data_IF_031445507326
#
_entry.id   IF_031445507326
#
_cell.length_a   1.000
_cell.length_b   1.000
_cell.length_c   1.000
_cell.angle_alpha   90.00
_cell.angle_beta   90.00
_cell.angle_gamma   90.00
#
_symmetry.space_group_name_H-M   'P 1'
#
loop_
_entity.id
_entity.type
_entity.pdbx_description
1 polymer ?
#
# COMPACT_ATOMS: atom_id res chain seq x y z
N UNK A 1 -22.63 1.46 -11.66
CA UNK A 1 -22.05 -0.30 -11.66
C UNK A 1 -20.89 0.20 -10.16
N UNK A 2 -20.58 -0.74 -9.69
CA UNK A 2 -20.21 -0.95 -8.55
C UNK A 2 -18.68 -0.56 -8.42
N UNK A 3 -18.12 0.40 -7.49
CA UNK A 3 -16.88 0.59 -8.22
C UNK A 3 -15.91 -0.75 -7.56
N UNK A 4 -14.81 -1.11 -8.20
CA UNK A 4 -14.00 -1.94 -7.78
C UNK A 4 -12.36 -1.40 -7.71
N UNK A 5 -12.03 -2.12 -6.31
CA UNK A 5 -10.43 -1.78 -5.86
C UNK A 5 -9.62 -3.18 -5.83
N UNK A 6 -8.51 -2.71 -5.62
CA UNK A 6 -6.99 -3.87 -5.47
C UNK A 6 -6.47 -3.50 -4.87
N UNK A 7 -6.55 -4.22 -3.37
CA UNK A 7 -5.73 -3.87 -2.26
C UNK A 7 -4.64 -5.16 -2.18
N UNK A 8 -2.96 -4.71 -1.91
CA UNK A 8 -2.29 -5.69 -1.92
C UNK A 8 -2.22 -5.62 -0.40
N UNK A 9 -1.90 -6.98 -0.16
CA UNK A 9 -1.57 -7.19 1.70
C UNK A 9 -2.49 -6.82 2.46
N UNK A 10 -3.85 -7.34 2.38
CA UNK A 10 -5.17 -7.60 2.64
C UNK A 10 -5.00 -7.94 4.02
N UNK A 11 -4.35 -8.93 4.46
CA UNK A 11 -4.20 -9.33 5.65
C UNK A 11 -3.45 -8.86 6.98
N UNK A 12 -2.57 -8.11 6.49
CA UNK A 12 -1.79 -6.69 7.51
C UNK A 12 -2.96 -5.78 8.17
N UNK A 13 -2.45 -5.13 9.29
CA UNK A 13 -3.55 -4.23 10.10
C UNK A 13 -4.17 -3.47 8.88
N UNK A 14 -3.00 -2.32 8.19
CA UNK A 14 -3.55 -1.63 7.27
C UNK A 14 -4.41 -2.42 6.24
N UNK A 15 -4.04 -3.08 5.66
CA UNK A 15 -4.61 -3.66 4.61
C UNK A 15 -6.50 -3.90 5.24
N UNK A 16 -6.66 -4.72 6.18
CA UNK A 16 -7.81 -5.03 6.96
C UNK A 16 -8.73 -3.67 7.23
N UNK A 17 -8.45 -2.76 7.64
CA UNK A 17 -8.80 -1.26 8.03
C UNK A 17 -8.92 -1.00 6.53
N UNK A 18 -8.33 -0.68 5.51
CA UNK A 18 -8.68 -0.48 3.84
C UNK A 18 -10.39 -1.44 3.44
N UNK A 19 -9.88 -2.69 3.77
CA UNK A 19 -10.92 -3.68 3.20
C UNK A 19 -12.19 -3.53 3.86
N UNK A 20 -11.74 -3.14 5.34
CA UNK A 20 -13.44 -2.28 5.75
C UNK A 20 -13.74 -1.37 5.31
N UNK A 21 -13.01 -0.40 5.37
CA UNK A 21 -13.20 0.86 4.63
C UNK A 21 -14.07 0.53 3.24
N UNK A 22 -13.46 0.22 2.50
CA UNK A 22 -13.77 -0.17 0.71
C UNK A 22 -15.14 -0.77 0.84
N UNK A 23 -15.22 -1.91 1.62
CA UNK A 23 -16.42 -2.48 1.83
C UNK A 23 -17.77 -2.21 2.13
N UNK A 24 -17.55 -1.53 3.37
CA UNK A 24 -18.28 -0.80 3.95
C UNK A 24 -18.97 0.47 2.70
N UNK A 25 -17.99 1.16 2.09
CA UNK A 25 -18.50 1.70 1.43
C UNK A 25 -19.07 1.55 -0.15
N UNK A 26 -19.46 -0.05 -0.04
CA UNK A 26 -20.35 -0.83 -0.91
C UNK A 26 -18.95 -0.76 -2.31
N UNK A 27 -18.07 -0.87 -2.40
CA UNK A 27 -16.56 -1.06 -3.22
C UNK A 27 -17.09 -2.45 -3.34
N UNK A 28 -16.69 -3.00 -4.35
CA UNK A 28 -15.94 -4.80 -4.72
C UNK A 28 -14.59 -4.51 -4.55
N UNK A 29 -13.80 -5.44 -3.68
CA UNK A 29 -12.95 -5.50 -2.98
C UNK A 29 -11.77 -7.03 -3.70
N UNK A 30 -11.11 -6.84 -4.30
CA UNK A 30 -9.65 -7.82 -4.89
C UNK A 30 -8.60 -7.39 -3.55
N UNK A 31 -8.42 -8.98 -3.10
CA UNK A 31 -7.60 -8.50 -1.95
C UNK A 31 -6.74 -9.65 -2.44
N UNK A 32 -5.45 -8.84 -2.35
CA UNK A 32 -4.21 -9.92 -2.28
C UNK A 32 -3.39 -9.92 -1.24
N UNK A 33 -2.83 -11.34 -0.86
CA UNK A 33 -2.30 -11.78 0.68
C UNK A 33 -0.98 -12.82 0.32
N UNK A 34 0.25 -12.83 1.36
CA UNK A 34 0.96 -13.63 1.14
C UNK A 34 0.74 -15.79 1.36
N UNK A 35 0.37 -15.39 3.06
CA UNK A 35 0.56 -16.36 3.87
C UNK A 35 -0.69 -16.56 4.91
N UNK A 36 -0.98 -15.62 5.56
CA UNK A 36 -1.99 -15.37 6.54
C UNK A 36 -3.57 -16.11 6.03
N UNK A 37 -3.67 -17.61 6.10
CA UNK A 37 -4.73 -17.75 5.66
C UNK A 37 -6.01 -18.19 6.62
N UNK A 38 -5.59 -17.81 7.64
CA UNK A 38 -6.38 -18.41 9.08
C UNK A 38 -6.90 -16.56 9.06
N UNK A 39 -6.09 -15.52 8.88
CA UNK A 39 -6.93 -14.34 8.66
C UNK A 39 -8.05 -13.98 7.48
N UNK A 40 -7.46 -14.63 6.36
CA UNK A 40 -8.30 -14.61 4.77
C UNK A 40 -9.67 -15.24 5.19
N UNK A 41 -9.54 -16.57 6.24
CA UNK A 41 -10.62 -17.21 6.03
C UNK A 41 -11.88 -16.54 7.17
N UNK A 42 -11.59 -15.71 8.34
CA UNK A 42 -12.00 -14.76 8.99
C UNK A 42 -12.79 -13.90 8.00
N UNK A 43 -12.12 -13.06 7.18
CA UNK A 43 -12.39 -11.75 6.38
C UNK A 43 -13.35 -12.64 5.32
N UNK A 44 -12.91 -13.86 4.94
CA UNK A 44 -13.77 -14.05 4.11
C UNK A 44 -15.31 -14.83 4.30
N UNK A 45 -15.61 -15.28 5.76
CA UNK A 45 -16.74 -15.19 6.12
C UNK A 45 -17.71 -13.45 6.34
N UNK A 46 -16.92 -12.33 6.94
CA UNK A 46 -17.58 -11.37 7.04
C UNK A 46 -17.88 -10.49 6.10
N UNK A 47 -17.18 -10.64 4.81
CA UNK A 47 -17.29 -9.98 3.74
C UNK A 47 -17.83 -10.70 2.20
N UNK A 48 -18.36 -12.15 2.11
CA UNK A 48 -18.63 -13.15 1.69
C UNK A 48 -19.15 -12.75 0.02
N UNK A 49 -19.57 -11.61 -0.37
CA UNK A 49 -20.41 -10.83 -0.83
C UNK A 49 -19.70 -9.54 -1.97
N UNK A 50 -18.57 -9.10 -0.87
CA UNK A 50 -18.14 -7.95 -1.90
C UNK A 50 -16.27 -7.76 -2.07
N UNK A 51 -15.98 -9.33 -1.75
CA UNK A 51 -14.29 -9.49 -1.88
C UNK A 51 -14.24 -10.77 -2.14
N UNK A 52 -13.11 -10.75 -3.15
CA UNK A 52 -12.60 -11.73 -3.73
C UNK A 52 -11.01 -11.93 -3.41
N UNK A 53 -10.41 -13.16 -3.39
CA UNK A 53 -9.57 -13.06 -1.83
C UNK A 53 -8.26 -13.79 -3.02
N UNK A 54 -7.02 -13.31 -3.68
CA UNK A 54 -6.17 -14.08 -4.25
C UNK A 54 -4.67 -14.15 -3.45
N UNK A 55 -4.00 -15.49 -3.26
CA UNK A 55 -3.01 -15.91 -2.76
C UNK A 55 -1.82 -15.36 -3.60
N UNK A 56 -0.74 -14.41 -3.20
CA UNK A 56 0.46 -14.41 -4.07
C UNK A 56 1.69 -13.82 -3.46
N UNK A 57 2.94 -14.61 -3.47
CA UNK A 57 4.19 -14.03 -2.76
C UNK A 57 4.79 -12.92 -3.83
N UNK A 58 4.80 -11.87 -3.59
CA UNK A 58 5.97 -11.04 -4.14
C UNK A 58 7.38 -10.91 -3.93
N UNK A 59 7.90 -11.74 -3.26
CA UNK A 59 9.37 -11.63 -2.83
C UNK A 59 9.53 -12.54 -4.32
N UNK A 60 8.66 -13.37 -4.99
CA UNK A 60 8.86 -13.91 -6.77
C UNK A 60 8.42 -13.07 -7.48
N UNK A 61 9.50 -12.31 -8.22
CA UNK A 61 9.21 -11.55 -9.51
C UNK A 61 8.46 -11.62 -10.55
N UNK A 62 8.79 -13.34 -10.76
CA UNK A 62 8.25 -14.00 -12.17
C UNK A 62 6.28 -13.97 -11.43
N UNK A 63 5.96 -14.78 -10.65
CA UNK A 63 4.78 -15.01 -9.93
C UNK A 63 3.53 -13.74 -9.62
N UNK A 64 4.89 -12.52 -8.95
CA UNK A 64 4.51 -11.19 -9.53
C UNK A 64 3.53 -10.52 -10.49
N UNK A 65 4.88 -10.82 -11.74
CA UNK A 65 4.24 -10.78 -13.12
C UNK A 65 3.01 -11.37 -13.66
N UNK A 66 2.86 -12.25 -13.37
CA UNK A 66 1.97 -13.63 -13.52
C UNK A 66 0.33 -13.12 -12.92
N UNK A 67 0.61 -12.79 -11.52
CA UNK A 67 -0.81 -12.25 -10.64
C UNK A 67 -1.11 -11.09 -11.15
N UNK A 68 -0.22 -10.34 -11.80
CA UNK A 68 -0.67 -8.65 -12.17
C UNK A 68 -0.90 -9.04 -13.63
N UNK A 69 -0.91 -9.80 -14.60
CA UNK A 69 -1.54 -10.31 -15.59
C UNK A 69 -2.71 -10.59 -15.85
N UNK A 70 -2.66 -11.94 -14.60
CA UNK A 70 -4.26 -12.29 -14.24
C UNK A 70 -5.53 -11.28 -13.96
N UNK A 71 -4.66 -10.94 -12.99
CA UNK A 71 -5.95 -9.87 -12.24
C UNK A 71 -6.24 -9.01 -13.76
N UNK A 72 -5.44 -7.76 -14.36
CA UNK A 72 -5.60 -7.09 -15.26
C UNK A 72 -6.52 -7.50 -16.68
N UNK A 73 -6.18 -8.86 -16.70
CA UNK A 73 -7.18 -9.91 -17.61
C UNK A 73 -8.82 -9.99 -17.45
N UNK A 74 -8.35 -10.99 -15.82
CA UNK A 74 -9.96 -11.41 -15.19
C UNK A 74 -10.52 -9.71 -14.49
N UNK A 75 -10.25 -9.06 -14.15
CA UNK A 75 -10.73 -7.54 -13.47
C UNK A 75 -10.43 -6.55 -14.75
N UNK A 76 -11.10 -6.52 -15.94
CA UNK A 76 -10.56 -5.10 -16.30
C UNK A 76 -11.04 -3.40 -16.29
N UNK A 77 -12.18 -3.74 -15.33
CA UNK A 77 -12.52 -2.27 -14.50
C UNK A 77 -12.39 -2.29 -12.92
N UNK A 78 -11.27 -2.31 -12.98
CA UNK A 78 -10.50 -2.13 -11.68
C UNK A 78 -10.25 -0.14 -11.93
N UNK A 79 -11.03 0.46 -10.75
CA UNK A 79 -11.44 1.90 -10.60
C UNK A 79 -9.91 2.21 -9.78
N UNK A 80 -9.57 1.16 -8.80
CA UNK A 80 -8.81 1.35 -7.59
C UNK A 80 -7.56 0.37 -7.55
N UNK A 81 -6.07 1.19 -7.49
CA UNK A 81 -5.22 0.05 -7.35
C UNK A 81 -4.52 0.74 -5.86
N UNK A 82 -4.57 -0.21 -4.74
CA UNK A 82 -4.16 0.52 -3.49
C UNK A 82 -2.64 -0.93 -3.09
N UNK A 83 -1.40 -0.13 -3.24
CA UNK A 83 -0.43 -0.76 -3.46
C UNK A 83 0.28 -0.74 -1.70
N UNK A 84 -0.19 -1.21 -1.12
CA UNK A 84 -0.20 -1.60 0.40
C UNK A 84 0.65 -2.61 1.16
N UNK A 85 1.15 -4.03 0.18
CA UNK A 85 1.96 -4.99 0.24
C UNK A 85 3.41 -4.62 0.92
N UNK A 86 3.57 -4.98 2.07
CA UNK A 86 5.02 -4.32 2.22
C UNK A 86 5.48 -5.30 3.93
N UNK A 87 6.80 -5.01 3.88
CA UNK A 87 7.90 -5.63 4.74
C UNK A 87 8.65 -5.07 5.24
N UNK A 88 9.42 -4.69 6.10
CA UNK A 88 10.34 -4.28 6.99
C UNK A 88 11.46 -4.29 7.44
N UNK A 89 12.73 -4.45 7.54
CA UNK A 89 13.55 -4.96 8.06
C UNK A 89 14.16 -4.00 8.97
N UNK A 90 14.54 -4.30 10.53
CA UNK A 90 15.25 -3.37 11.19
C UNK A 90 16.63 -4.06 11.58
N UNK A 91 17.41 -3.70 10.57
CA UNK A 91 18.51 -4.28 11.01
C UNK A 91 19.91 -3.09 10.42
N UNK A 92 21.31 -3.25 10.96
CA UNK A 92 22.42 -2.26 10.08
C UNK A 92 22.41 -2.87 9.23
N UNK A 93 23.04 -1.96 8.45
CA UNK A 93 23.26 -2.78 6.66
C UNK A 93 24.31 -3.75 6.97
N UNK A 94 24.85 -3.31 7.12
CA UNK A 94 26.30 -4.70 7.60
C UNK A 94 25.93 -6.00 7.97
N UNK A 95 24.61 -6.23 8.67
CA UNK A 95 23.63 -6.65 8.95
C UNK A 95 23.26 -7.82 8.03
N UNK A 96 23.04 -6.72 7.00
CA UNK A 96 21.95 -7.26 5.77
C UNK A 96 22.08 -8.16 4.80
N UNK A 97 21.93 -9.09 4.30
CA UNK A 97 22.68 -10.21 3.21
C UNK A 97 21.84 -9.53 1.93
N UNK A 98 22.13 -10.34 0.77
CA UNK A 98 21.40 -9.95 -0.94
C UNK A 98 19.99 -10.09 -0.40
N UNK A 99 19.92 -11.45 0.05
CA UNK A 99 18.71 -11.97 -0.47
C UNK A 99 17.41 -11.37 0.39
N UNK A 100 17.87 -10.81 1.96
CA UNK A 100 16.73 -9.88 2.29
C UNK A 100 16.96 -8.44 1.82
N UNK A 101 17.92 -8.20 1.21
CA UNK A 101 17.40 -6.44 0.43
C UNK A 101 16.51 -6.92 -0.55
N UNK A 102 16.93 -8.09 -1.10
CA UNK A 102 16.43 -8.07 -2.91
C UNK A 102 15.20 -8.72 -2.34
N UNK A 103 14.31 -9.14 -1.14
CA UNK A 103 13.34 -9.33 -0.99
C UNK A 103 12.54 -8.47 -0.21
N UNK A 104 13.33 -7.30 0.06
CA UNK A 104 12.20 -6.23 0.91
C UNK A 104 11.98 -5.19 -0.40
N UNK A 105 13.18 -5.26 -1.27
CA UNK A 105 13.19 -4.21 -2.31
C UNK A 105 12.17 -4.68 -3.49
N UNK A 106 11.75 -6.87 -3.70
CA UNK A 106 10.64 -7.04 -4.48
C UNK A 106 9.47 -7.09 -4.41
N UNK A 107 9.16 -6.90 -2.71
CA UNK A 107 7.61 -6.74 -2.19
C UNK A 107 7.23 -5.13 -2.50
N UNK A 108 8.73 -4.17 -1.77
CA UNK A 108 8.06 -2.71 -1.07
C UNK A 108 8.01 -2.09 -2.90
N UNK A 109 8.97 -2.54 -3.54
CA UNK A 109 8.58 -1.22 -4.91
C UNK A 109 8.82 -2.28 -5.87
N UNK A 110 9.19 -3.11 -6.54
CA UNK A 110 8.85 -3.93 -7.42
C UNK A 110 8.07 -4.47 -7.66
N UNK A 111 7.18 -5.22 -7.00
CA UNK A 111 5.84 -5.77 -6.90
C UNK A 111 4.58 -4.32 -7.36
N UNK A 112 5.01 -2.87 -6.75
CA UNK A 112 3.83 -2.06 -6.93
C UNK A 112 4.06 -1.25 -8.07
N UNK A 113 5.53 -1.65 -8.96
CA UNK A 113 5.97 -1.03 -10.55
C UNK A 113 5.29 -1.94 -11.20
N UNK A 114 5.20 -3.46 -10.85
CA UNK A 114 4.57 -4.58 -11.90
C UNK A 114 3.20 -4.52 -11.78
N UNK A 115 2.79 -4.60 -10.70
CA UNK A 115 0.97 -4.02 -10.47
C UNK A 115 0.54 -2.92 -11.49
N UNK A 116 1.07 -1.91 -11.11
CA UNK A 116 0.60 -0.39 -11.43
C UNK A 116 0.94 -0.46 -13.29
N UNK A 117 2.15 -1.46 -13.42
CA UNK A 117 2.14 -1.51 -15.05
C UNK A 117 1.25 -1.78 -15.71
N UNK A 118 0.43 -3.44 -15.18
CA UNK A 118 -0.16 -4.24 -15.54
C UNK A 118 -1.50 -3.16 -15.48
N UNK A 119 -2.68 -2.76 -14.50
CA UNK A 119 -3.34 -2.74 -14.02
C UNK A 119 -3.87 -1.22 -14.87
N UNK A 120 -2.66 0.01 -14.59
CA UNK A 120 -2.81 1.68 -15.53
C UNK A 120 -3.16 1.06 -16.83
N UNK A 121 -3.38 -0.15 -17.69
CA UNK A 121 -3.21 -0.18 -18.87
C UNK A 121 -4.82 0.20 -19.36
N UNK A 122 -5.97 -0.79 -18.54
CA UNK A 122 -6.79 -0.87 -18.48
C UNK A 122 -7.93 0.93 -17.88
N UNK A 123 -6.64 1.28 -17.05
CA UNK A 123 -7.35 2.45 -16.60
C UNK A 123 -7.31 3.49 -17.66
N UNK A 124 -6.25 3.42 -18.49
CA UNK A 124 -5.56 4.56 -19.36
C UNK A 124 -6.98 4.10 -20.31
N UNK A 125 -7.30 2.98 -20.92
CA UNK A 125 -8.37 2.61 -21.90
C UNK A 125 -9.81 3.59 -21.21
N UNK A 126 -9.89 3.39 -19.96
CA UNK A 126 -11.06 3.93 -19.56
C UNK A 126 -11.40 5.41 -19.55
N UNK A 127 -9.90 5.90 -19.69
CA UNK A 127 -9.74 7.42 -19.28
C UNK A 127 -10.35 7.76 -17.48
N UNK A 128 -10.26 6.85 -16.63
CA UNK A 128 -10.45 6.79 -14.61
C UNK A 128 -9.78 6.14 -14.30
N UNK A 129 -8.97 6.20 -13.48
CA UNK A 129 -8.67 5.60 -12.54
C UNK A 129 -7.46 6.24 -11.48
N UNK A 130 -7.44 5.52 -9.88
CA UNK A 130 -6.77 5.96 -9.21
C UNK A 130 -5.98 5.02 -8.12
N UNK A 131 -4.77 5.35 -8.28
CA UNK A 131 -3.57 4.27 -7.61
C UNK A 131 -2.91 5.27 -6.55
N UNK A 132 -2.93 4.39 -5.31
CA UNK A 132 -2.65 4.69 -3.63
C UNK A 132 -1.52 4.24 -3.92
N UNK A 133 -0.39 4.55 -3.23
CA UNK A 133 0.98 4.28 -2.50
C UNK A 133 1.16 4.11 -1.42
N UNK A 134 1.33 2.93 -0.70
CA UNK A 134 1.25 3.33 0.94
C UNK A 134 2.54 2.93 1.45
N UNK A 135 3.48 4.36 1.39
CA UNK A 135 4.50 4.71 1.55
C UNK A 135 4.59 4.73 3.51
N UNK A 136 5.84 5.12 3.59
CA UNK A 136 6.88 5.92 4.76
C UNK A 136 6.76 7.14 5.36
N UNK A 137 7.29 8.00 6.14
CA UNK A 137 7.73 8.83 6.43
C UNK A 137 9.49 8.82 6.10
N UNK A 138 9.76 7.01 6.62
CA UNK A 138 11.40 6.92 6.44
C UNK A 138 11.29 6.78 4.41
N UNK A 139 10.45 7.10 3.92
CA UNK A 139 10.84 7.06 2.57
C UNK A 139 11.34 8.60 1.87
N UNK A 140 11.35 9.60 3.08
CA UNK A 140 11.29 11.16 2.59
C UNK A 140 12.51 11.62 3.84
N UNK A 141 12.83 11.06 4.90
CA UNK A 141 13.71 11.85 6.07
C UNK A 141 14.82 10.43 6.08
N UNK A 142 14.63 9.20 6.09
CA UNK A 142 15.38 8.02 6.11
C UNK A 142 15.74 7.64 7.58
N UNK A 143 15.37 6.17 7.69
CA UNK A 143 15.81 6.14 9.17
C UNK A 143 16.98 4.82 9.49
N UNK A 144 17.23 5.02 10.87
CA UNK A 144 19.02 4.66 11.05
C UNK A 144 17.90 3.09 11.22
N UNK A 145 19.01 1.95 11.00
CA UNK A 145 18.50 0.51 10.95
C UNK A 145 17.39 0.33 10.23
N UNK A 146 17.34 1.31 9.18
CA UNK A 146 16.16 0.84 8.39
C UNK A 146 16.06 1.11 6.97
N UNK A 147 17.67 1.40 6.80
CA UNK A 147 18.01 1.71 5.07
C UNK A 147 17.61 1.26 3.51
N UNK A 148 17.64 -0.37 4.04
CA UNK A 148 17.09 -0.52 2.47
C UNK A 148 15.34 -0.29 2.52
N UNK A 149 14.59 -0.69 3.86
CA UNK A 149 13.61 -0.39 3.64
C UNK A 149 13.12 1.43 3.53
N UNK A 150 13.39 2.36 4.18
CA UNK A 150 14.06 3.75 3.40
C UNK A 150 14.64 4.20 2.12
N UNK A 151 15.26 3.30 1.25
CA UNK A 151 15.27 3.42 -0.09
C UNK A 151 14.52 2.97 -0.99
N UNK A 152 13.65 1.84 -0.72
CA UNK A 152 12.68 1.14 -1.12
C UNK A 152 11.35 1.85 -1.01
N UNK A 153 10.86 2.52 -0.05
CA UNK A 153 9.89 3.56 0.24
C UNK A 153 10.22 4.89 -0.46
N UNK A 154 11.85 5.60 -0.38
CA UNK A 154 12.27 6.67 -1.17
C UNK A 154 11.66 6.42 -2.83
N UNK A 155 12.31 5.09 -3.29
CA UNK A 155 11.65 4.81 -4.68
C UNK A 155 10.26 4.62 -5.05
N UNK A 156 9.95 3.85 -3.96
CA UNK A 156 7.99 4.30 -4.41
C UNK A 156 7.52 5.64 -4.33
N UNK A 157 8.05 6.24 -3.43
CA UNK A 157 7.62 7.46 -3.29
C UNK A 157 8.17 8.43 -4.94
N UNK A 158 8.85 8.25 -5.39
CA UNK A 158 9.44 8.64 -6.50
C UNK A 158 8.79 7.98 -7.88
N UNK A 159 8.50 6.81 -7.91
CA UNK A 159 7.84 5.95 -9.13
C UNK A 159 6.54 6.30 -8.82
N UNK A 160 5.75 6.90 -7.64
CA UNK A 160 4.00 7.39 -7.81
C UNK A 160 4.31 8.83 -8.27
N UNK A 161 5.11 9.81 -8.14
CA UNK A 161 5.08 11.13 -8.55
C UNK A 161 5.45 11.06 -10.33
N UNK A 162 6.39 10.60 -10.68
CA UNK A 162 6.89 10.05 -12.03
C UNK A 162 5.45 9.15 -12.86
N UNK A 163 4.79 8.29 -12.28
CA UNK A 163 4.36 7.49 -12.96
C UNK A 163 2.04 8.51 -13.08
N UNK A 164 1.98 9.31 -12.15
CA UNK A 164 1.33 10.36 -11.86
C UNK A 164 1.02 11.51 -13.14
N UNK A 165 2.74 11.43 -13.17
CA UNK A 165 3.02 12.62 -14.63
C UNK A 165 2.65 11.80 -15.61
N UNK A 166 2.49 10.39 -15.67
CA UNK A 166 2.99 9.98 -17.48
C UNK A 166 1.43 9.96 -17.65
N UNK A 167 0.47 9.34 -16.54
CA UNK A 167 -1.26 8.87 -16.93
C UNK A 167 -1.97 10.28 -16.43
N UNK A 168 -1.08 11.77 -15.94
CA UNK A 168 -2.70 11.96 -15.60
C UNK A 168 -3.23 12.90 -17.18
N UNK A 169 -2.73 12.67 -18.23
CA UNK A 169 -3.52 13.13 -19.51
C UNK A 169 -4.93 12.13 -19.59
N UNK A 170 -4.65 10.76 -19.20
CA UNK A 170 -5.56 9.86 -19.59
C UNK A 170 -6.70 9.52 -17.66
N UNK A 171 -6.64 11.28 -17.06
CA UNK A 171 -7.41 11.36 -16.12
C UNK A 171 -7.24 9.85 -15.04
N UNK A 172 -5.99 9.78 -15.08
CA UNK A 172 -5.15 9.01 -13.94
C UNK A 172 -4.35 9.45 -12.44
N UNK A 173 -5.13 9.27 -11.55
CA UNK A 173 -4.23 10.13 -10.24
C UNK A 173 -3.47 9.06 -9.70
N UNK A 174 -2.40 9.37 -9.34
CA UNK A 174 -1.22 8.43 -8.83
C UNK A 174 -0.83 9.25 -7.27
N UNK A 175 -0.65 8.90 -6.01
CA UNK A 175 -0.95 9.28 -5.38
C UNK A 175 0.07 8.75 -4.33
N UNK A 176 0.90 8.95 -2.76
CA UNK A 176 1.89 8.46 -2.19
C UNK A 176 0.89 8.79 -1.18
N UNK A 177 0.54 8.09 0.29
CA UNK A 177 0.55 8.31 1.43
C UNK A 177 1.85 7.85 2.45
N UNK A 178 2.88 8.90 2.54
CA UNK A 178 3.94 8.64 3.88
C UNK A 178 3.60 8.65 5.28
N UNK A 179 3.71 7.49 5.49
CA UNK A 179 2.77 6.59 6.65
C UNK A 179 3.96 7.32 7.86
N UNK A 180 3.58 7.85 8.80
CA UNK A 180 4.14 7.53 10.10
C UNK A 180 4.47 6.08 11.27
N UNK A 181 4.57 6.08 12.25
CA UNK A 181 4.01 5.19 13.35
C UNK A 181 2.37 5.03 13.43
N UNK A 182 2.13 3.81 12.85
CA UNK A 182 0.93 3.01 12.93
C UNK A 182 1.05 1.81 13.96
N UNK A 183 -0.17 1.77 14.53
CA UNK A 183 -0.73 0.50 15.13
C UNK A 183 -1.07 -0.90 14.63
N UNK A 184 0.15 -1.48 14.07
CA UNK A 184 -0.26 -2.57 13.50
C UNK A 184 1.20 -3.45 14.27
N UNK A 185 0.96 -5.13 13.98
CA UNK A 185 1.65 -6.42 14.01
C UNK A 185 3.15 -6.05 13.53
N UNK A 186 3.41 -5.81 12.50
CA UNK A 186 4.96 -4.74 11.59
C UNK A 186 5.33 -3.93 12.61
N UNK A 187 4.56 -3.42 13.56
CA UNK A 187 5.51 -2.16 14.90
C UNK A 187 4.81 -2.41 16.34
N UNK A 188 4.87 -4.24 16.18
CA UNK A 188 4.52 -5.04 17.61
C UNK A 188 5.87 -4.81 18.42
N UNK A 189 6.65 -5.06 17.54
CA UNK A 189 8.31 -4.92 18.25
C UNK A 189 8.81 -4.17 19.11
N UNK A 190 8.55 -2.80 19.19
CA UNK A 190 9.01 -2.02 19.81
C UNK A 190 8.01 -2.14 21.24
N UNK A 191 9.28 -1.12 22.23
CA UNK A 191 8.26 -1.62 23.51
C UNK A 191 7.58 -0.16 23.92
N UNK A 192 7.04 -0.45 24.82
CA UNK A 192 6.17 1.14 25.05
C UNK A 192 6.73 2.09 25.15
N UNK A 193 8.21 1.92 25.85
CA UNK A 193 8.96 3.45 26.15
C UNK A 193 9.47 3.87 24.55
N UNK A 194 9.90 2.70 23.40
CA UNK A 194 9.87 3.06 22.22
C UNK A 194 9.35 4.04 21.67
N UNK A 195 7.81 3.77 21.67
CA UNK A 195 6.35 4.25 21.51
C UNK A 195 5.97 5.64 21.84
N UNK A 196 6.58 5.66 23.52
CA UNK A 196 6.31 7.06 24.21
C UNK A 196 7.42 7.92 23.60
N UNK A 197 8.51 7.40 23.50
CA UNK A 197 9.32 8.57 22.94
C UNK A 197 9.49 8.68 21.68
N UNK A 198 8.92 7.91 20.78
CA UNK A 198 8.66 8.72 18.98
C UNK A 198 7.21 9.44 19.21
N UNK A 199 6.23 9.22 20.03
CA UNK A 199 5.09 9.91 20.44
C UNK A 199 5.50 11.30 20.85
N UNK A 200 6.38 11.36 21.65
CA UNK A 200 7.06 12.54 22.31
C UNK A 200 6.84 13.76 21.22
N UNK A 201 7.86 12.92 20.49
CA UNK A 201 8.40 14.03 18.77
C UNK A 201 7.25 14.22 18.01
N UNK A 202 6.16 13.76 17.99
CA UNK A 202 4.94 14.10 17.41
C UNK A 202 3.91 15.49 17.61
N UNK A 203 3.87 15.97 16.73
CA UNK A 203 2.87 17.28 17.33
C UNK A 203 1.39 16.79 17.62
N UNK A 204 0.58 15.20 17.12
CA UNK A 204 -0.36 14.73 17.64
C UNK A 204 -0.10 13.83 19.11
N UNK A 205 1.13 13.86 19.41
CA UNK A 205 1.50 12.77 20.60
C UNK A 205 1.36 11.58 20.57
N UNK A 206 0.58 10.84 19.55
CA UNK A 206 -0.05 9.82 19.36
C UNK A 206 0.42 9.00 18.69
N UNK A 207 0.71 7.52 18.46
CA UNK A 207 0.60 6.46 17.46
C UNK A 207 -0.72 6.42 16.99
N UNK A 208 -0.47 6.52 14.98
CA UNK A 208 -1.35 6.49 14.07
C UNK A 208 -2.64 4.93 14.08
N UNK A 209 -3.72 4.92 13.78
CA UNK A 209 -4.55 3.99 13.99
C UNK A 209 -4.53 3.78 12.73
N UNK A 210 -4.30 2.08 11.63
CA UNK A 210 -4.74 1.67 10.49
C UNK A 210 -5.97 2.23 10.05
N UNK A 211 -7.03 2.95 10.47
CA UNK A 211 -8.55 3.18 10.33
C UNK A 211 -8.15 4.20 9.61
N UNK A 212 -7.17 5.26 10.15
CA UNK A 212 -6.99 6.68 9.93
C UNK A 212 -6.08 6.98 8.40
N UNK A 213 -5.16 5.64 8.35
CA UNK A 213 -4.28 5.68 7.24
C UNK A 213 -5.96 5.33 6.22
N UNK A 214 -6.42 4.18 6.62
CA UNK A 214 -7.83 3.52 4.83
C UNK A 214 -8.31 4.95 5.11
N UNK A 215 -8.84 5.89 6.11
CA UNK A 215 -9.69 7.16 5.82
C UNK A 215 -8.94 7.94 4.33
N UNK A 216 -7.98 8.62 4.79
CA UNK A 216 -7.34 8.98 4.01
C UNK A 216 -6.90 8.08 2.48
N UNK A 217 -6.25 7.24 2.26
CA UNK A 217 -6.23 6.20 1.35
C UNK A 217 -8.09 6.16 0.64
N UNK A 218 -9.12 6.46 1.36
CA UNK A 218 -10.11 6.26 0.85
C UNK A 218 -10.80 7.45 0.10
N UNK A 219 -10.24 8.85 0.83
CA UNK A 219 -10.58 10.22 0.14
C UNK A 219 -9.95 10.06 -0.97
N UNK A 220 -8.59 10.21 -1.03
CA UNK A 220 -7.30 9.89 -2.31
C UNK A 220 -7.76 9.39 -3.48
N UNK A 221 -8.68 8.06 -3.26
CA UNK A 221 -9.27 7.25 -3.97
C UNK A 221 -10.88 7.58 -5.01
N UNK A 222 -11.42 8.71 -4.34
CA UNK A 222 -12.86 9.64 -4.30
C UNK A 222 -12.52 10.43 -5.53
N UNK A 223 -13.52 10.74 -5.61
CA UNK A 223 -13.87 12.18 -6.88
C UNK A 223 -13.62 13.11 -6.03
N UNK A 224 -13.94 13.15 -4.74
CA UNK A 224 -13.43 14.75 -3.64
C UNK A 224 -11.68 14.48 -4.11
N UNK A 225 -11.08 13.79 -4.42
CA UNK A 225 -9.25 14.54 -4.71
C UNK A 225 -9.24 14.51 -6.11
N UNK A 226 -10.49 14.62 -6.89
CA UNK A 226 -10.41 15.14 -8.05
C UNK A 226 -9.06 15.68 -9.13
N UNK A 227 -8.61 16.59 -7.97
CA UNK A 227 -7.58 17.62 -8.32
C UNK A 227 -6.54 17.43 -8.04
N UNK A 228 -6.46 15.98 -7.47
CA UNK A 228 -4.76 15.51 -6.27
C UNK A 228 -4.28 14.72 -7.17
N UNK A 229 -3.10 14.95 -7.09
CA UNK A 229 -2.53 13.52 -7.83
C UNK A 229 -0.99 14.45 -8.50
N UNK A 230 -0.03 13.28 -7.97
CA UNK A 230 1.96 13.72 -8.11
C UNK A 230 1.81 14.15 -6.94
N UNK A 231 1.46 13.79 -5.86
CA UNK A 231 1.37 14.00 -3.95
C UNK A 231 1.96 12.70 -3.39
N UNK A 232 2.77 13.14 -2.22
CA UNK A 232 3.16 12.47 -1.74
C UNK A 232 3.11 13.13 0.20
N UNK A 233 1.57 12.51 0.43
CA UNK A 233 0.79 13.14 1.97
C UNK A 233 1.58 12.55 2.64
N UNK A 234 1.85 13.61 4.01
CA UNK A 234 1.99 12.89 5.32
C UNK A 234 0.87 12.48 6.05
N UNK A 235 1.15 11.48 6.60
CA UNK A 235 -0.15 10.64 7.51
C UNK A 235 0.52 10.00 8.77
N UNK A 236 1.47 11.50 9.85
CA UNK A 236 2.25 11.01 10.64
C UNK A 236 2.07 11.68 11.61
N UNK A 237 1.07 12.58 11.83
CA UNK A 237 1.51 13.19 13.29
C UNK A 237 1.87 14.34 13.53
N UNK A 238 2.25 14.73 12.24
CA UNK A 238 3.52 16.15 12.00
C UNK A 238 5.07 15.79 13.08
N UNK A 239 5.07 14.59 12.13
CA UNK A 239 6.67 14.22 12.51
C UNK A 239 7.61 15.12 11.51
#
# INVERSE_FOLDING_TARGET
MQKTVLITGISGGIGQALLKKFADNGYFVIGQFCSNSKKIEELKSTYSDSVIFYQCDFSNVSKTSEFADMVAKNHPNIDILINNAGISSTHMLCDETESSIQQLLNINLTAPIILSRAISQNMVKNKKGSIVNISSIWGKFGGSCETVYSASKGGLNSFGLALGRELGLSNVRVNNLSCGFVDTAMNGKFSVSDKEDFCSNLALGRICSPDEIADVAYFLSSDEARYVTCQTIGVDGGF
#
